data_IF_699501926136
#
_entry.id   IF_699501926136
#
_cell.length_a   1.000
_cell.length_b   1.000
_cell.length_c   1.000
_cell.angle_alpha   90.00
_cell.angle_beta   90.00
_cell.angle_gamma   90.00
#
_symmetry.space_group_name_H-M   'P 1'
#
loop_
_entity.id
_entity.type
_entity.pdbx_description
1 polymer ?
#
# COMPACT_ATOMS: atom_id res chain seq x y z
N UNK A 1 4.92 11.19 25.19
CA UNK A 1 4.68 10.72 24.20
C UNK A 1 5.27 9.27 24.31
N UNK A 2 6.60 9.31 24.98
CA UNK A 2 7.51 8.50 24.89
C UNK A 2 6.95 7.12 26.29
N UNK A 3 6.67 7.92 27.43
CA UNK A 3 5.66 7.54 28.86
C UNK A 3 4.39 7.39 28.30
N UNK A 4 3.57 7.68 27.29
CA UNK A 4 2.08 7.22 27.26
C UNK A 4 2.32 6.21 25.79
N UNK A 5 3.42 5.87 25.79
CA UNK A 5 3.39 5.08 24.60
C UNK A 5 4.14 3.34 24.79
N UNK A 6 4.64 3.55 25.70
CA UNK A 6 4.99 2.25 26.81
C UNK A 6 4.23 2.52 27.41
N UNK A 7 3.45 2.98 27.97
CA UNK A 7 2.32 3.03 29.20
C UNK A 7 0.86 2.12 28.23
N UNK A 8 0.52 2.58 26.84
CA UNK A 8 -0.55 1.82 26.20
C UNK A 8 -0.09 0.27 25.54
N UNK A 9 0.87 0.03 25.35
CA UNK A 9 1.65 -0.99 25.09
C UNK A 9 2.15 -1.59 26.52
N UNK A 10 2.03 -1.46 27.42
CA UNK A 10 2.08 -2.69 28.94
C UNK A 10 0.75 -2.10 29.17
N UNK A 11 0.19 -1.12 29.17
CA UNK A 11 -1.63 -1.88 29.61
C UNK A 11 -2.53 -2.55 28.90
N UNK A 12 -2.13 -2.50 27.50
CA UNK A 12 -2.83 -3.90 26.79
C UNK A 12 -2.03 -4.84 27.26
N UNK A 13 -1.27 -5.16 27.38
CA UNK A 13 -0.42 -6.58 27.75
C UNK A 13 -0.21 -6.77 29.02
N UNK A 14 -0.50 -6.44 29.98
CA UNK A 14 -0.23 -6.46 31.44
C UNK A 14 -1.53 -6.98 31.78
N UNK A 15 -3.07 -6.47 31.95
CA UNK A 15 -4.38 -6.83 32.07
C UNK A 15 -5.25 -7.35 30.93
N UNK A 16 -4.61 -7.18 29.56
CA UNK A 16 -5.82 -8.45 28.57
C UNK A 16 -4.85 -9.58 27.97
N UNK A 17 -5.62 -10.30 28.09
CA UNK A 17 -4.95 -11.62 27.22
C UNK A 17 -4.92 -11.41 26.16
N UNK A 18 -4.09 -11.22 24.71
CA UNK A 18 -4.22 -10.86 23.71
C UNK A 18 -3.39 -11.84 23.32
N UNK A 19 -4.67 -12.29 22.04
CA UNK A 19 -4.29 -13.43 21.33
C UNK A 19 -4.02 -12.59 19.68
N UNK A 20 -2.79 -13.04 18.74
CA UNK A 20 -2.91 -12.84 17.48
C UNK A 20 -2.80 -13.55 16.61
N UNK A 21 -3.92 -13.60 15.77
CA UNK A 21 -3.64 -14.43 14.40
C UNK A 21 -3.91 -14.18 13.14
N UNK A 22 -2.48 -14.77 12.43
CA UNK A 22 -2.29 -14.38 11.12
C UNK A 22 -2.35 -15.59 10.15
N UNK A 23 -3.10 -15.36 9.01
CA UNK A 23 -3.03 -16.53 8.37
C UNK A 23 -1.81 -16.72 7.38
N UNK A 24 -0.63 -16.04 7.62
CA UNK A 24 0.71 -16.13 6.51
C UNK A 24 1.57 -16.96 7.43
N UNK A 25 2.34 -17.15 7.10
CA UNK A 25 3.45 -17.68 7.97
C UNK A 25 4.40 -16.56 7.87
N UNK A 26 3.82 -15.79 8.27
CA UNK A 26 4.69 -14.67 8.43
C UNK A 26 4.05 -13.16 8.91
N UNK A 27 4.51 -12.44 10.22
CA UNK A 27 3.90 -10.74 10.05
C UNK A 27 4.23 -10.10 9.44
N UNK A 28 3.40 -9.12 9.68
CA UNK A 28 3.51 -7.77 9.12
C UNK A 28 2.72 -8.06 7.49
N UNK A 29 2.12 -8.48 7.68
CA UNK A 29 0.58 -8.42 6.52
C UNK A 29 1.05 -8.76 5.40
N UNK A 30 0.56 -6.81 4.57
CA UNK A 30 1.69 -6.38 2.84
C UNK A 30 2.65 -5.91 3.26
N UNK A 31 3.29 -5.78 4.43
CA UNK A 31 4.63 -5.06 4.47
C UNK A 31 5.77 -6.12 5.34
N UNK A 32 6.51 -6.95 4.04
CA UNK A 32 7.28 -8.09 3.77
C UNK A 32 8.43 -7.46 3.13
N UNK A 33 9.04 -7.80 4.12
CA UNK A 33 11.01 -7.72 3.13
C UNK A 33 11.34 -8.85 3.60
N UNK A 34 11.57 -9.10 1.94
CA UNK A 34 12.97 -10.34 1.85
C UNK A 34 14.21 -10.57 1.88
N UNK A 35 15.13 -11.07 2.60
CA UNK A 35 16.03 -11.05 2.28
C UNK A 35 17.11 -12.35 1.37
N UNK A 36 16.62 -12.84 0.46
CA UNK A 36 16.89 -14.28 0.07
C UNK A 36 17.12 -14.06 -1.70
N UNK A 37 16.54 -12.76 -2.16
CA UNK A 37 16.12 -12.49 -3.72
C UNK A 37 17.39 -11.70 -3.89
N UNK A 38 18.03 -10.64 -3.39
CA UNK A 38 18.62 -9.90 -3.47
C UNK A 38 20.09 -9.96 -2.02
N UNK A 39 20.97 -9.65 -2.77
CA UNK A 39 22.42 -9.26 -1.64
C UNK A 39 22.17 -8.11 -0.61
N UNK A 40 21.31 -7.50 -0.30
CA UNK A 40 20.29 -6.57 0.55
C UNK A 40 18.63 -6.67 0.60
N UNK A 41 17.95 -6.11 1.80
CA UNK A 41 16.83 -6.36 1.99
C UNK A 41 16.16 -5.70 0.58
N UNK A 42 14.87 -6.30 0.26
CA UNK A 42 14.16 -5.99 -0.37
C UNK A 42 12.16 -6.01 0.20
N UNK A 43 11.71 -4.96 0.04
CA UNK A 43 10.34 -4.50 0.61
C UNK A 43 9.34 -5.14 -0.69
N UNK A 44 8.93 -6.36 -0.86
CA UNK A 44 8.63 -6.80 -1.57
C UNK A 44 6.78 -5.77 -1.60
N UNK A 45 6.24 -5.48 -0.53
CA UNK A 45 5.23 -4.89 -0.23
C UNK A 45 5.55 -3.32 0.32
N UNK A 46 4.80 -2.80 0.97
CA UNK A 46 5.11 -1.63 1.38
C UNK A 46 6.66 -1.08 2.22
N UNK A 47 7.26 -0.18 1.10
CA UNK A 47 8.30 0.62 0.96
C UNK A 47 8.41 1.69 1.50
N UNK A 48 7.60 2.56 1.64
CA UNK A 48 7.38 4.12 2.16
C UNK A 48 6.77 4.41 3.27
N UNK A 49 7.94 5.56 3.88
CA UNK A 49 7.18 6.06 4.95
C UNK A 49 6.78 7.48 4.23
N UNK A 50 5.35 7.30 4.19
CA UNK A 50 5.18 8.10 3.24
C UNK A 50 4.55 9.69 4.48
N UNK A 51 4.30 10.37 3.76
CA UNK A 51 4.66 12.03 4.92
C UNK A 51 5.36 12.13 5.95
N UNK A 52 6.70 11.84 5.78
CA UNK A 52 7.48 11.31 7.00
C UNK A 52 7.98 12.68 8.35
N UNK A 53 7.61 13.21 7.72
CA UNK A 53 7.52 15.02 8.90
C UNK A 53 6.70 14.72 9.75
N UNK A 54 5.31 14.29 9.32
CA UNK A 54 4.37 13.58 10.51
C UNK A 54 3.89 12.36 10.64
N UNK A 55 4.83 11.68 10.04
CA UNK A 55 4.19 9.74 10.22
C UNK A 55 5.06 9.26 11.63
N UNK A 56 3.79 8.81 12.03
CA UNK A 56 4.67 8.42 13.36
C UNK A 56 5.50 6.74 13.44
N UNK A 57 5.52 6.21 12.16
CA UNK A 57 6.76 5.63 12.18
C UNK A 57 8.10 5.92 11.43
N UNK A 58 7.99 6.79 11.11
CA UNK A 58 9.44 7.83 10.77
C UNK A 58 9.82 8.26 11.74
N UNK A 59 9.31 8.89 12.87
CA UNK A 59 9.96 9.21 14.70
C UNK A 59 10.09 8.23 14.99
N UNK A 60 9.71 6.90 15.22
CA UNK A 60 9.78 5.63 15.76
C UNK A 60 11.34 5.03 15.20
N UNK A 61 11.05 5.13 14.03
CA UNK A 61 12.14 4.61 12.61
C UNK A 61 13.38 5.04 13.35
N UNK A 62 13.87 6.60 13.47
CA UNK A 62 14.97 7.98 14.25
C UNK A 62 15.09 7.28 15.72
N UNK A 63 13.97 7.13 16.54
CA UNK A 63 14.30 6.71 17.80
C UNK A 63 14.69 5.31 18.07
N UNK A 64 14.83 5.09 17.00
CA UNK A 64 15.49 3.28 17.49
C UNK A 64 16.65 3.36 16.70
N UNK A 65 17.28 4.36 15.89
CA UNK A 65 18.43 4.21 15.74
C UNK A 65 18.30 3.23 13.93
N UNK A 66 16.81 3.26 13.19
CA UNK A 66 17.38 2.65 12.05
C UNK A 66 17.67 3.75 11.06
N UNK A 67 18.62 3.79 10.25
CA UNK A 67 18.70 4.81 9.04
C UNK A 67 17.59 4.64 8.07
N UNK A 68 17.31 6.30 7.69
CA UNK A 68 16.58 6.42 6.78
C UNK A 68 17.05 7.06 5.44
N UNK A 69 16.48 6.53 4.57
CA UNK A 69 17.06 7.35 3.02
C UNK A 69 16.22 8.36 2.53
N UNK A 70 16.17 9.21 2.80
CA UNK A 70 16.04 10.64 2.72
C UNK A 70 15.91 11.01 1.16
N UNK A 71 15.82 10.25 -0.03
CA UNK A 71 16.01 10.53 -1.35
C UNK A 71 14.69 11.53 -2.01
N UNK A 72 15.12 12.37 -3.01
CA UNK A 72 14.14 12.82 -3.70
C UNK A 72 14.22 12.24 -5.16
N UNK A 73 13.19 11.49 -5.67
CA UNK A 73 13.36 10.90 -7.06
C UNK A 73 13.23 12.14 -8.26
N UNK A 74 13.91 12.22 -9.54
CA UNK A 74 13.67 13.29 -10.48
C UNK A 74 13.68 12.23 -11.70
N UNK A 75 12.49 12.97 -12.01
CA UNK A 75 11.85 12.61 -13.65
C UNK A 75 12.73 12.36 -14.64
N UNK A 76 13.74 11.78 -14.75
CA UNK A 76 15.04 11.51 -16.05
C UNK A 76 14.66 11.61 -17.54
N UNK A 77 14.20 9.96 -17.56
CA UNK A 77 13.69 9.29 -18.82
C UNK A 77 12.31 9.02 -19.04
N UNK A 78 11.62 9.73 -20.30
CA UNK A 78 10.07 9.67 -20.32
C UNK A 78 10.09 9.09 -21.96
N UNK A 79 9.96 7.70 -21.87
CA UNK A 79 9.73 6.95 -23.51
C UNK A 79 8.34 6.87 -23.20
N UNK A 80 7.57 7.60 -24.53
CA UNK A 80 5.89 6.99 -24.79
C UNK A 80 5.90 6.65 -26.16
N UNK A 81 5.29 6.00 -26.75
CA UNK A 81 5.03 5.28 -28.12
C UNK A 81 6.48 5.49 -29.24
N UNK A 82 7.22 4.76 -28.20
CA UNK A 82 8.39 4.79 -29.49
C UNK A 82 9.27 6.36 -29.69
N UNK A 83 9.05 7.06 -28.93
CA UNK A 83 9.76 8.50 -28.48
C UNK A 83 10.25 8.76 -27.34
N UNK A 84 11.60 9.23 -27.30
CA UNK A 84 11.92 9.84 -26.05
C UNK A 84 12.01 11.35 -25.71
N UNK A 85 10.97 11.76 -24.79
CA UNK A 85 10.82 13.25 -24.28
C UNK A 85 12.16 13.57 -24.47
N UNK A 86 12.22 15.15 -24.84
CA UNK A 86 13.64 15.83 -24.63
C UNK A 86 13.50 16.51 -23.47
N UNK A 87 14.42 17.18 -22.76
CA UNK A 87 14.71 17.75 -21.22
C UNK A 87 13.40 18.97 -21.18
N UNK A 88 13.20 19.48 -22.60
CA UNK A 88 12.19 20.63 -22.62
C UNK A 88 10.69 19.93 -22.30
N UNK A 89 10.55 18.83 -23.20
CA UNK A 89 9.14 18.12 -23.11
C UNK A 89 9.41 17.53 -21.85
N UNK A 90 10.08 16.42 -21.16
CA UNK A 90 9.79 16.87 -19.25
C UNK A 90 9.01 17.45 -18.44
N UNK A 91 9.98 19.38 -18.88
CA UNK A 91 9.44 19.91 -17.72
C UNK A 91 8.17 20.34 -18.26
N UNK A 92 7.49 20.29 -19.53
CA UNK A 92 6.39 20.59 -19.73
C UNK A 92 5.36 19.71 -19.38
N UNK A 93 5.89 18.47 -19.28
CA UNK A 93 5.12 17.31 -18.65
C UNK A 93 5.21 17.51 -17.15
N UNK A 94 5.92 17.90 -16.48
CA UNK A 94 6.22 18.33 -15.13
C UNK A 94 4.65 19.35 -14.73
N UNK A 95 5.35 20.21 -15.09
CA UNK A 95 4.24 21.07 -14.73
C UNK A 95 2.73 21.00 -14.99
N UNK A 96 2.08 19.87 -16.06
CA UNK A 96 1.16 19.15 -16.28
C UNK A 96 0.64 18.72 -14.97
N UNK A 97 1.68 17.91 -14.73
CA UNK A 97 1.64 16.93 -13.04
C UNK A 97 1.33 18.30 -11.99
N UNK A 98 1.89 19.01 -11.79
CA UNK A 98 1.65 20.18 -11.06
C UNK A 98 0.29 20.58 -10.98
N UNK A 99 -0.04 20.88 -12.39
CA UNK A 99 -1.84 21.38 -12.41
C UNK A 99 -2.41 20.34 -12.18
N UNK A 100 -2.50 19.21 -12.38
CA UNK A 100 -3.13 17.95 -12.15
C UNK A 100 -3.45 18.03 -10.89
N UNK A 101 -2.53 17.99 -10.27
CA UNK A 101 -2.64 17.72 -8.33
C UNK A 101 -2.97 18.92 -8.19
N UNK A 102 -2.79 20.31 -8.55
CA UNK A 102 -4.19 21.38 -8.28
C UNK A 102 -5.29 21.36 -8.44
N UNK A 103 -5.47 20.62 -9.58
CA UNK A 103 -7.01 20.55 -9.89
C UNK A 103 -7.38 19.65 -8.72
N UNK A 104 -6.74 18.53 -8.44
CA UNK A 104 -7.45 17.37 -7.47
C UNK A 104 -7.75 18.58 -6.46
N UNK A 105 -6.50 18.86 -5.88
CA UNK A 105 -6.95 19.30 -4.26
C UNK A 105 -7.49 20.47 -4.04
N UNK A 106 -7.93 21.14 -5.19
CA UNK A 106 -9.02 22.17 -5.53
C UNK A 106 -10.49 21.51 -5.15
N UNK A 107 -10.45 20.41 -5.81
CA UNK A 107 -12.25 19.73 -6.12
C UNK A 107 -13.00 20.11 -4.82
N UNK A 108 -13.69 20.83 -5.36
CA UNK A 108 -14.97 21.15 -3.94
C UNK A 108 -15.61 19.39 -3.56
N UNK A 109 -15.28 19.83 -2.04
CA UNK A 109 -15.58 18.60 -1.37
C UNK A 109 -17.10 18.12 -1.29
N UNK A 110 -17.86 19.62 -1.69
CA UNK A 110 -19.59 19.86 -1.47
C UNK A 110 -20.00 19.25 -2.30
N UNK A 111 -19.48 19.32 -3.57
CA UNK A 111 -20.12 18.34 -4.82
C UNK A 111 -19.79 17.23 -4.85
N UNK A 112 -20.45 16.26 -5.97
CA UNK A 112 -20.55 15.26 -6.75
C UNK A 112 -19.01 14.69 -6.25
N UNK A 113 -19.09 13.28 -6.21
CA UNK A 113 -17.53 12.80 -5.81
C UNK A 113 -17.76 12.40 -7.24
N UNK A 114 -16.46 12.62 -7.76
CA UNK A 114 -16.35 12.30 -9.14
C UNK A 114 -15.07 11.31 -9.32
N UNK A 115 -15.28 10.27 -10.76
CA UNK A 115 -13.42 9.94 -10.87
C UNK A 115 -12.50 11.14 -10.72
N UNK A 116 -11.23 10.55 -10.52
CA UNK A 116 -10.31 11.42 -10.59
C UNK A 116 -9.93 12.23 -12.36
N UNK A 117 -10.08 10.65 -12.86
CA UNK A 117 -9.80 11.19 -14.45
C UNK A 117 -11.04 12.41 -15.57
N UNK A 118 -11.93 12.46 -14.36
CA UNK A 118 -12.39 13.73 -14.97
C UNK A 118 -12.03 15.33 -14.29
N UNK A 119 -11.52 15.31 -13.26
CA UNK A 119 -10.59 16.26 -13.11
C UNK A 119 -9.49 16.61 -13.88
N UNK A 120 -8.50 15.68 -14.76
CA UNK A 120 -7.50 15.89 -15.44
C UNK A 120 -7.63 17.04 -16.60
N UNK A 121 -6.90 17.80 -16.48
CA UNK A 121 -6.46 18.94 -17.48
C UNK A 121 -6.24 17.71 -19.13
N UNK A 122 -7.24 18.44 -19.60
CA UNK A 122 -6.90 18.07 -21.78
C UNK A 122 -5.28 18.90 -21.96
N UNK A 123 -4.69 17.38 -22.33
CA UNK A 123 -3.53 17.52 -22.86
C UNK A 123 -3.18 16.48 -23.46
N UNK A 124 -1.71 16.93 -24.30
CA UNK A 124 -1.04 15.55 -25.00
C UNK A 124 -0.26 14.42 -23.67
N UNK A 125 -0.09 15.00 -22.36
CA UNK A 125 0.54 14.30 -21.35
C UNK A 125 -0.62 13.76 -20.72
N UNK A 126 -1.70 14.03 -20.72
CA UNK A 126 -2.94 13.30 -19.81
C UNK A 126 -2.65 11.71 -19.90
N UNK A 127 -2.36 11.28 -20.92
CA UNK A 127 -2.26 9.83 -21.59
C UNK A 127 -1.12 9.16 -20.42
N UNK A 128 0.38 10.04 -20.17
CA UNK A 128 1.53 9.49 -18.96
C UNK A 128 1.22 10.10 -17.72
N UNK A 129 0.24 10.88 -17.53
CA UNK A 129 -0.10 11.07 -16.52
C UNK A 129 -1.14 10.36 -15.51
N UNK A 130 -2.18 10.00 -16.21
CA UNK A 130 -3.36 9.00 -16.24
C UNK A 130 -2.45 7.83 -15.40
N UNK A 131 -1.43 7.31 -16.13
CA UNK A 131 -0.52 6.06 -16.32
C UNK A 131 -0.01 6.18 -14.82
N UNK A 132 0.74 7.58 -14.25
CA UNK A 132 1.38 7.64 -13.03
C UNK A 132 0.40 7.64 -11.90
N UNK A 133 -1.15 8.10 -12.23
CA UNK A 133 -1.91 8.18 -10.91
C UNK A 133 -2.70 6.45 -10.77
N UNK A 134 -2.56 5.66 -11.47
CA UNK A 134 -2.56 4.23 -11.63
C UNK A 134 -1.62 3.67 -10.50
N UNK A 135 -0.41 4.06 -10.94
CA UNK A 135 0.77 3.25 -9.96
C UNK A 135 0.30 3.79 -8.46
N UNK A 136 -0.04 5.14 -8.40
CA UNK A 136 -0.48 6.01 -6.88
C UNK A 136 -1.27 5.10 -6.42
N UNK A 137 -2.47 5.18 -6.86
CA UNK A 137 -3.65 4.52 -6.45
C UNK A 137 -4.23 3.01 -6.41
N UNK A 138 -2.75 2.31 -6.75
CA UNK A 138 -3.10 0.92 -7.18
C UNK A 138 -4.31 1.08 -8.67
N UNK A 139 -5.27 1.42 -9.00
CA UNK A 139 -6.39 1.81 -9.30
C UNK A 139 -6.23 2.78 -10.83
N UNK A 140 -7.11 2.27 -11.63
CA UNK A 140 -7.13 3.41 -12.94
C UNK A 140 -7.53 4.46 -12.24
N UNK A 141 -7.94 5.66 -12.75
CA UNK A 141 -8.08 7.05 -12.36
C UNK A 141 -9.58 7.11 -12.50
N UNK A 142 -10.28 6.66 -13.79
CA UNK A 142 -11.50 6.49 -14.11
C UNK A 142 -12.44 5.99 -12.97
N UNK A 143 -11.67 4.63 -12.25
CA UNK A 143 -12.46 4.15 -11.23
C UNK A 143 -11.99 4.28 -9.42
N UNK A 144 -11.09 5.52 -9.44
CA UNK A 144 -11.37 6.30 -8.17
C UNK A 144 -11.66 7.33 -8.26
N UNK A 145 -12.51 7.43 -6.39
CA UNK A 145 -12.71 8.77 -6.28
C UNK A 145 -11.60 9.97 -5.78
N UNK A 146 -12.11 11.16 -6.21
CA UNK A 146 -11.29 12.08 -6.37
C UNK A 146 -11.65 12.72 -4.53
N UNK A 147 -12.88 12.24 -3.97
CA UNK A 147 -12.55 12.96 -2.92
C UNK A 147 -11.82 12.31 -1.93
N UNK A 148 -11.66 10.61 -2.23
CA UNK A 148 -10.78 9.73 -1.37
C UNK A 148 -9.09 10.50 -1.51
N UNK A 149 -8.95 10.77 -2.68
CA UNK A 149 -8.00 11.45 -2.90
C UNK A 149 -6.98 12.86 -2.38
N UNK A 150 -8.49 13.68 -2.46
CA UNK A 150 -8.46 14.91 -1.86
C UNK A 150 -8.19 14.89 -0.42
N UNK A 151 -8.85 13.51 0.43
CA UNK A 151 -8.75 13.66 1.87
C UNK A 151 -7.74 13.18 1.89
N UNK A 152 -6.43 12.40 1.20
CA UNK A 152 -5.54 11.61 1.63
C UNK A 152 -4.99 13.16 2.15
N UNK A 153 -3.84 12.47 3.24
CA UNK A 153 -2.62 13.84 4.21
C UNK A 153 -2.08 13.53 3.55
N UNK A 154 -1.16 14.57 2.13
CA UNK A 154 0.21 14.60 1.68
C UNK A 154 1.25 15.58 2.18
N UNK A 155 1.71 15.28 2.45
CA UNK A 155 3.23 15.90 3.91
C UNK A 155 4.18 15.91 2.88
N UNK A 156 5.43 16.36 3.53
CA UNK A 156 7.12 16.20 2.74
C UNK A 156 7.42 14.91 3.62
N UNK A 157 8.54 14.56 2.54
CA UNK A 157 9.11 13.16 2.67
C UNK A 157 8.90 12.26 2.32
N UNK A 158 9.00 10.93 1.65
CA UNK A 158 8.91 9.47 1.31
C UNK A 158 10.10 9.52 1.64
N UNK A 159 10.16 8.33 2.65
CA UNK A 159 11.61 8.09 3.21
C UNK A 159 11.68 6.30 2.84
N UNK A 160 12.35 5.69 2.81
CA UNK A 160 13.30 4.61 2.90
C UNK A 160 13.31 4.12 4.28
N UNK A 161 13.60 2.95 5.10
CA UNK A 161 14.22 2.51 5.97
C UNK A 161 15.49 1.14 5.20
N UNK A 162 16.74 1.61 5.65
CA UNK A 162 17.44 0.98 4.96
C UNK A 162 17.10 -0.66 5.28
N UNK A 163 17.25 -0.89 6.28
CA UNK A 163 17.01 -2.44 6.24
C UNK A 163 15.56 -3.04 5.53
N UNK A 164 14.66 -2.30 4.81
CA UNK A 164 13.60 -2.25 4.55
C UNK A 164 12.05 -2.45 5.82
N UNK A 165 10.96 -1.35 5.04
CA UNK A 165 10.28 -1.11 5.85
C UNK A 165 9.58 -2.44 7.04
N UNK A 166 9.12 -3.39 5.70
CA UNK A 166 8.99 -4.58 6.70
C UNK A 166 9.73 -5.28 7.77
N UNK A 167 10.47 -5.36 8.12
CA UNK A 167 11.41 -5.45 8.31
C UNK A 167 11.76 -4.96 9.55
N UNK A 168 11.60 -3.60 9.73
CA UNK A 168 11.38 -2.08 10.76
C UNK A 168 10.37 -2.59 11.64
N UNK A 169 8.77 -2.99 10.97
CA UNK A 169 7.71 -3.84 11.23
C UNK A 169 7.69 -4.61 11.97
N UNK A 170 8.26 -5.39 11.80
CA UNK A 170 8.52 -7.28 12.03
C UNK A 170 9.47 -6.52 13.54
N UNK A 171 10.50 -6.02 13.39
CA UNK A 171 11.25 -5.61 14.71
C UNK A 171 10.34 -4.64 15.97
N UNK A 172 9.43 -4.31 15.83
CA UNK A 172 8.63 -3.28 16.30
C UNK A 172 7.46 -4.43 17.24
N UNK A 173 7.35 -5.33 16.63
CA UNK A 173 6.10 -6.16 16.92
C UNK A 173 6.85 -7.35 17.52
N UNK A 174 7.91 -7.52 17.72
CA UNK A 174 8.78 -9.19 18.25
C UNK A 174 7.93 -9.54 19.41
N UNK A 175 8.10 -8.84 20.13
CA UNK A 175 7.48 -9.31 21.34
C UNK A 175 6.32 -9.49 21.62
N UNK A 176 5.01 -9.55 20.56
CA UNK A 176 3.86 -9.77 20.64
C UNK A 176 3.66 -11.17 20.13
N UNK A 177 3.35 -12.01 20.68
CA UNK A 177 2.95 -13.58 20.45
C UNK A 177 1.23 -13.70 19.37
N UNK A 178 2.35 -14.50 18.23
CA UNK A 178 1.31 -14.38 17.05
C UNK A 178 1.01 -15.57 16.60
N UNK A 179 0.22 -16.10 16.63
CA UNK A 179 0.19 -17.56 16.12
C UNK A 179 0.03 -17.20 14.21
N UNK A 180 0.66 -17.92 13.83
CA UNK A 180 1.12 -17.28 12.05
C UNK A 180 0.40 -19.04 11.56
N UNK A 181 0.02 -19.03 10.21
CA UNK A 181 -0.89 -20.02 9.67
C UNK A 181 -2.14 -20.45 9.95
N UNK A 182 -2.76 -20.19 10.86
CA UNK A 182 -3.51 -19.92 11.41
C UNK A 182 -5.25 -18.76 11.07
N UNK A 183 -5.30 -18.94 9.86
CA UNK A 183 -6.52 -18.11 9.16
C UNK A 183 -8.14 -18.08 10.22
N UNK A 184 -8.08 -17.17 10.58
CA UNK A 184 -9.91 -17.04 11.40
C UNK A 184 -10.99 -17.71 9.86
N UNK A 185 -11.49 -18.82 10.13
CA UNK A 185 -12.92 -19.08 9.07
C UNK A 185 -13.70 -18.61 9.54
N UNK A 186 -14.36 -18.26 10.86
CA UNK A 186 -15.67 -17.79 11.61
C UNK A 186 -15.70 -16.70 12.04
N UNK A 187 -16.40 -15.92 12.26
CA UNK A 187 -16.26 -14.85 13.47
C UNK A 187 -17.83 -14.78 14.16
N UNK A 188 -18.14 -15.29 14.85
CA UNK A 188 -19.71 -15.24 15.63
C UNK A 188 -19.37 -14.28 16.70
N UNK A 189 -20.47 -13.32 16.38
CA UNK A 189 -20.40 -12.11 17.51
C UNK A 189 -22.04 -12.04 18.15
N UNK A 190 -23.32 -12.79 17.42
CA UNK A 190 -24.11 -13.01 18.98
C UNK A 190 -24.52 -12.99 20.14
N UNK A 191 -23.10 -13.13 20.70
CA UNK A 191 -23.50 -13.39 22.11
C UNK A 191 -22.49 -12.45 22.85
N UNK A 192 -22.61 -12.57 23.73
CA UNK A 192 -21.76 -11.93 24.81
C UNK A 192 -19.96 -11.63 25.17
N UNK A 193 -19.43 -11.47 23.54
CA UNK A 193 -18.64 -12.22 23.09
C UNK A 193 -18.08 -12.21 21.83
N UNK A 194 -17.48 -12.47 21.58
CA UNK A 194 -16.59 -13.05 20.05
C UNK A 194 -16.33 -14.46 20.00
N UNK A 195 -16.94 -15.11 19.42
CA UNK A 195 -16.24 -16.58 18.72
C UNK A 195 -15.76 -16.43 17.44
N UNK A 196 -13.95 -16.70 17.82
CA UNK A 196 -13.21 -17.31 16.19
C UNK A 196 -12.94 -18.93 16.03
N UNK A 197 -13.43 -18.89 14.70
CA UNK A 197 -13.33 -20.31 14.78
C UNK A 197 -11.93 -20.32 13.13
N UNK A 198 -11.04 -21.23 14.14
CA UNK A 198 -9.95 -21.77 12.96
C UNK A 198 -9.48 -23.22 12.77
N UNK A 199 -8.67 -23.80 11.65
CA UNK A 199 -8.04 -24.92 11.89
C UNK A 199 -7.59 -25.42 12.81
N UNK A 200 -6.98 -24.34 13.82
CA UNK A 200 -6.52 -25.35 15.16
C UNK A 200 -7.34 -24.94 16.18
N UNK A 201 -8.77 -24.68 16.32
CA UNK A 201 -9.72 -24.98 16.80
C UNK A 201 -10.66 -23.47 17.12
N UNK A 202 -10.96 -23.13 18.39
CA UNK A 202 -12.36 -22.21 18.60
C UNK A 202 -11.64 -21.27 19.52
N UNK A 203 -11.12 -19.99 19.52
CA UNK A 203 -11.35 -18.76 20.69
C UNK A 203 -12.28 -18.51 20.90
N UNK A 204 -12.13 -17.82 21.90
CA UNK A 204 -13.57 -17.27 22.67
C UNK A 204 -12.91 -15.85 23.69
N UNK A 205 -13.21 -14.70 23.12
CA UNK A 205 -12.61 -13.33 23.46
C UNK A 205 -13.86 -12.44 24.36
N UNK A 206 -13.67 -11.48 24.41
CA UNK A 206 -14.40 -10.17 24.93
C UNK A 206 -14.64 -9.40 23.56
N UNK A 207 -13.60 -9.24 22.81
CA UNK A 207 -13.46 -8.24 21.67
C UNK A 207 -12.76 -9.39 20.73
N UNK A 208 -12.73 -8.48 19.37
CA UNK A 208 -12.05 -8.94 18.38
C UNK A 208 -12.12 -7.68 17.24
N UNK A 209 -10.92 -7.66 16.63
CA UNK A 209 -9.92 -6.53 15.91
C UNK A 209 -10.13 -7.12 14.42
N UNK A 210 -10.44 -7.25 13.33
CA UNK A 210 -10.22 -7.50 12.25
C UNK A 210 -9.87 -6.70 11.26
N UNK A 211 -8.58 -7.16 11.03
CA UNK A 211 -7.62 -6.03 10.05
C UNK A 211 -6.91 -6.66 8.38
N UNK A 212 -7.81 -7.81 8.33
CA UNK A 212 -7.62 -8.09 7.01
C UNK A 212 -7.98 -6.93 5.65
N UNK A 213 -7.24 -7.36 4.69
CA UNK A 213 -8.01 -6.49 3.41
C UNK A 213 -9.14 -6.41 3.27
N UNK A 214 -10.01 -5.17 2.63
CA UNK A 214 -11.18 -5.63 1.28
C UNK A 214 -11.24 -6.38 0.97
N UNK A 215 -10.34 -6.72 0.02
CA UNK A 215 -10.32 -8.04 -0.69
C UNK A 215 -10.61 -9.27 -0.28
N UNK A 216 -10.16 -9.62 0.92
CA UNK A 216 -10.06 -10.75 1.86
C UNK A 216 -11.98 -10.83 2.63
N UNK A 217 -12.17 -9.44 2.72
CA UNK A 217 -13.70 -8.88 2.76
C UNK A 217 -14.65 -9.68 1.54
N UNK A 218 -14.35 -8.84 0.61
CA UNK A 218 -15.08 -9.29 -0.75
C UNK A 218 -15.03 -10.34 -1.28
N UNK A 219 -14.26 -11.52 -0.85
CA UNK A 219 -14.05 -13.15 -1.19
C UNK A 219 -14.65 -13.92 -0.02
N UNK A 220 -15.67 -13.38 0.92
CA UNK A 220 -15.73 -13.80 1.77
C UNK A 220 -15.22 -15.05 2.46
N UNK A 221 -13.86 -14.70 2.74
CA UNK A 221 -13.11 -15.57 3.19
C UNK A 221 -13.16 -15.90 4.57
N UNK A 222 -13.78 -15.03 5.15
CA UNK A 222 -14.43 -15.14 6.94
C UNK A 222 -16.07 -15.30 6.92
N UNK A 223 -16.25 -16.00 6.95
CA UNK A 223 -17.72 -15.86 7.51
C UNK A 223 -18.70 -15.30 8.83
N UNK A 224 -19.64 -14.42 8.91
CA UNK A 224 -19.68 -13.85 9.82
C UNK A 224 -21.07 -14.50 10.12
N UNK A 225 -21.65 -14.12 11.38
CA UNK A 225 -22.63 -14.75 12.45
C UNK A 225 -22.96 -13.70 13.52
N UNK A 226 -23.86 -12.71 13.56
CA UNK A 226 -24.88 -13.20 12.44
C UNK A 226 -24.13 -12.38 11.21
N UNK A 227 -24.63 -12.30 10.08
CA UNK A 227 -24.19 -11.78 8.57
C UNK A 227 -24.13 -10.21 9.30
N UNK A 228 -22.86 -9.60 8.29
CA UNK A 228 -22.66 -8.52 8.17
C UNK A 228 -23.90 -7.61 7.96
N UNK A 229 -23.79 -5.92 8.25
CA UNK A 229 -24.86 -5.21 7.96
C UNK A 229 -25.12 -4.66 6.39
N UNK A 230 -25.96 -4.58 5.67
CA UNK A 230 -25.87 -4.60 4.14
C UNK A 230 -25.30 -3.09 4.21
N UNK A 231 -25.36 -2.45 5.37
CA UNK A 231 -24.19 -1.02 5.19
C UNK A 231 -23.37 -1.46 5.12
N UNK A 232 -22.49 -2.24 5.56
CA UNK A 232 -21.29 -2.96 5.75
C UNK A 232 -20.62 -3.84 4.29
N UNK A 233 -21.19 -4.37 3.97
CA UNK A 233 -21.21 -4.96 2.84
C UNK A 233 -20.88 -4.14 1.63
N UNK A 234 -21.84 -3.01 1.42
CA UNK A 234 -21.72 -1.97 0.43
C UNK A 234 -20.48 -1.00 0.94
N UNK A 235 -20.09 -0.79 1.86
CA UNK A 235 -18.78 -0.16 2.06
C UNK A 235 -17.65 -0.79 2.47
N UNK A 236 -17.32 -2.33 1.97
CA UNK A 236 -16.86 -2.96 1.14
C UNK A 236 -16.66 -3.35 -0.22
N UNK A 237 -17.51 -2.80 -0.22
CA UNK A 237 -17.82 -3.06 -2.36
C UNK A 237 -17.46 -1.71 -2.83
N UNK A 238 -17.54 -1.22 -2.19
CA UNK A 238 -17.05 0.47 -2.49
C UNK A 238 -15.36 1.04 -2.01
N UNK A 239 -15.26 0.12 -1.47
CA UNK A 239 -13.46 0.27 -1.29
C UNK A 239 -12.72 -1.09 -1.66
N UNK A 240 -12.82 -1.62 -2.73
CA UNK A 240 -12.36 -2.87 -3.85
C UNK A 240 -10.83 -2.75 -3.24
N UNK A 241 -9.93 -3.89 -3.58
CA UNK A 241 -8.55 -3.39 -3.48
C UNK A 241 -7.91 -3.21 -4.78
N UNK A 242 -6.98 -2.51 -4.83
CA UNK A 242 -6.58 -2.16 -5.95
C UNK A 242 -4.67 -3.27 -6.59
N UNK A 243 -4.08 -3.05 -7.26
CA UNK A 243 -3.23 -3.86 -7.54
C UNK A 243 -1.71 -2.61 -8.03
N UNK A 244 -0.73 -2.95 -7.20
CA UNK A 244 0.79 -2.21 -7.48
C UNK A 244 1.49 -3.30 -7.54
N UNK A 245 2.21 -4.07 -8.74
CA UNK A 245 3.20 -4.71 -8.50
C UNK A 245 4.69 -4.28 -8.34
N UNK A 246 5.36 -4.75 -8.34
CA UNK A 246 7.13 -4.78 -8.06
C UNK A 246 7.90 -5.51 -8.79
N UNK A 247 9.09 -4.80 -9.81
CA UNK A 247 10.01 -5.81 -10.21
C UNK A 247 11.33 -5.29 -9.73
N UNK A 248 11.83 -5.66 -9.15
CA UNK A 248 13.12 -5.28 -8.94
C UNK A 248 14.71 -6.02 -9.66
N UNK A 249 15.17 -5.21 -9.92
CA UNK A 249 16.36 -5.21 -10.81
C UNK A 249 18.56 -5.28 -9.74
N UNK A 250 18.39 -5.95 -9.90
CA UNK A 250 19.99 -6.01 -9.09
C UNK A 250 20.46 -5.70 -10.62
N UNK A 251 21.44 -5.03 -10.83
CA UNK A 251 22.38 -3.63 -11.32
C UNK A 251 23.91 -4.06 -11.06
N UNK A 252 24.86 -4.27 -12.40
CA UNK A 252 25.93 -4.16 -12.03
C UNK A 252 26.80 -2.50 -11.24
N UNK A 253 27.31 -2.30 -10.21
CA UNK A 253 27.70 -1.48 -9.49
C UNK A 253 27.94 -0.25 -10.28
N UNK A 254 28.56 -0.17 -11.41
CA UNK A 254 29.42 0.67 -12.18
C UNK A 254 28.32 1.18 -13.15
N UNK A 255 27.12 0.28 -13.37
CA UNK A 255 25.74 1.33 -14.37
C UNK A 255 25.36 1.89 -13.22
N UNK A 256 25.01 1.44 -12.17
CA UNK A 256 24.16 1.47 -11.01
C UNK A 256 24.59 3.19 -10.44
N UNK A 257 25.81 3.28 -10.39
CA UNK A 257 26.24 4.50 -9.49
C UNK A 257 26.35 5.62 -10.71
N UNK A 258 26.06 5.95 -11.68
CA UNK A 258 25.32 6.86 -12.64
C UNK A 258 24.15 6.82 -12.36
N UNK A 259 23.33 6.24 -12.46
CA UNK A 259 21.57 6.58 -12.42
C UNK A 259 20.81 6.65 -11.53
N UNK A 260 21.50 6.70 -10.11
CA UNK A 260 21.23 6.85 -8.81
C UNK A 260 20.05 7.91 -8.51
N UNK A 261 18.82 7.72 -8.29
CA UNK A 261 18.36 8.48 -7.34
C UNK A 261 17.02 9.29 -8.94
N UNK A 262 17.57 8.72 -9.99
CA UNK A 262 16.55 8.78 -10.95
C UNK A 262 15.11 7.99 -11.56
N UNK A 263 14.89 7.87 -12.74
CA UNK A 263 13.16 7.36 -12.71
C UNK A 263 13.06 7.48 -14.45
N UNK A 264 12.78 6.23 -14.84
CA UNK A 264 12.34 6.05 -15.66
C UNK A 264 10.97 5.51 -16.61
N UNK A 265 10.39 6.29 -16.63
CA UNK A 265 8.95 6.37 -17.07
C UNK A 265 8.92 5.77 -19.10
N UNK A 266 8.22 4.70 -18.65
CA UNK A 266 7.26 3.65 -20.34
C UNK A 266 6.46 3.67 -20.49
N UNK A 267 5.59 4.18 -21.71
CA UNK A 267 4.50 3.93 -22.41
C UNK A 267 4.15 3.43 -23.65
N UNK A 268 3.21 2.52 -23.68
CA UNK A 268 3.03 1.81 -24.94
C UNK A 268 1.52 2.13 -25.08
N UNK A 269 0.87 2.65 -26.39
CA UNK A 269 -0.10 2.64 -26.37
C UNK A 269 -0.97 3.74 -25.34
N UNK A 270 -1.92 3.66 -24.92
CA UNK A 270 -2.88 4.45 -23.52
C UNK A 270 -2.78 3.88 -22.55
N UNK A 271 -2.05 2.75 -22.35
CA UNK A 271 -2.06 2.07 -20.89
C UNK A 271 -1.28 1.40 -20.31
N UNK A 272 -0.07 0.62 -21.11
CA UNK A 272 0.93 -0.23 -21.04
C UNK A 272 2.26 1.00 -20.46
N UNK A 273 1.93 0.64 -18.97
CA UNK A 273 2.86 1.75 -18.31
C UNK A 273 3.83 0.99 -17.23
N UNK A 274 5.35 1.25 -16.99
CA UNK A 274 6.15 1.02 -16.00
C UNK A 274 6.49 2.46 -15.62
N UNK A 275 6.66 2.49 -14.28
CA UNK A 275 7.98 3.61 -13.79
C UNK A 275 9.36 2.89 -13.07
N UNK A 276 10.13 3.28 -13.66
CA UNK A 276 11.67 2.44 -12.96
C UNK A 276 12.24 3.26 -11.56
N UNK A 277 12.56 3.38 -10.85
CA UNK A 277 13.27 4.04 -10.04
C UNK A 277 14.56 3.42 -9.66
N UNK A 278 15.80 4.48 -9.51
CA UNK A 278 17.07 3.75 -10.02
C UNK A 278 17.68 4.00 -8.63
N UNK A 279 18.68 2.95 -7.91
CA UNK A 279 19.48 3.61 -6.53
C UNK A 279 18.07 3.36 -5.60
N UNK A 280 17.47 2.40 -5.43
CA UNK A 280 16.75 2.06 -3.95
C UNK A 280 17.75 1.86 -2.48
N UNK A 281 17.47 1.97 -1.79
CA UNK A 281 18.34 1.58 -0.17
C UNK A 281 19.85 2.60 -0.74
N UNK A 282 20.06 3.65 -1.81
CA UNK A 282 21.37 3.79 -2.01
C UNK A 282 22.17 2.77 -2.30
N UNK A 283 21.64 1.72 -2.68
CA UNK A 283 22.17 0.65 -3.31
C UNK A 283 22.16 0.36 -5.48
N UNK A 284 22.60 -0.88 -5.99
CA UNK A 284 22.77 -1.05 -6.98
C UNK A 284 21.15 -1.75 -7.79
N UNK A 285 20.13 -1.45 -6.61
CA UNK A 285 18.50 -1.99 -6.48
C UNK A 285 17.72 -0.49 -7.82
N UNK A 286 17.32 -1.08 -8.74
CA UNK A 286 15.91 -0.26 -8.92
C UNK A 286 14.80 -1.14 -9.25
N UNK A 287 13.47 -0.71 -9.11
CA UNK A 287 12.44 -1.32 -8.85
C UNK A 287 11.46 -0.70 -9.58
N UNK A 288 11.04 -1.80 -10.55
CA UNK A 288 9.85 -1.18 -11.73
C UNK A 288 8.72 -1.41 -10.83
N UNK A 289 7.60 -0.69 -11.28
CA UNK A 289 6.29 0.01 -11.17
C UNK A 289 5.13 -0.54 -12.09
N UNK A 290 4.25 -1.64 -11.83
CA UNK A 290 2.93 -1.60 -12.95
C UNK A 290 1.93 -1.17 -11.45
N UNK A 291 0.70 -0.74 -12.46
CA UNK A 291 -0.31 -0.47 -11.39
C UNK A 291 -1.40 -0.61 -12.18
N UNK A 292 -2.67 -0.74 -11.84
CA UNK A 292 -4.20 -0.76 -11.76
C UNK A 292 -4.35 -2.10 -12.80
N UNK A 293 -5.07 -1.83 -13.73
CA UNK A 293 -5.68 -3.17 -14.82
C UNK A 293 -4.71 -3.66 -15.47
N UNK A 294 -3.48 -2.72 -16.02
CA UNK A 294 -2.20 -3.40 -16.59
C UNK A 294 -1.61 -4.12 -15.40
N UNK A 295 -1.48 -3.82 -14.45
CA UNK A 295 -0.85 -4.67 -13.58
C UNK A 295 -1.30 -6.19 -13.17
N UNK A 296 -3.13 -5.54 -13.32
CA UNK A 296 -3.74 -7.14 -13.36
C UNK A 296 -3.38 -8.10 -14.78
N UNK A 297 -3.36 -7.35 -15.66
CA UNK A 297 -2.81 -8.36 -17.32
C UNK A 297 -2.01 -8.60 -17.41
N UNK A 298 -0.84 -8.03 -16.74
CA UNK A 298 0.65 -8.65 -16.92
C UNK A 298 0.47 -9.69 -15.82
N UNK A 299 -0.15 -9.85 -14.48
CA UNK A 299 -0.39 -10.90 -13.41
C UNK A 299 -0.94 -11.89 -13.98
N UNK A 300 -2.14 -12.15 -14.82
CA UNK A 300 -2.80 -13.42 -15.34
C UNK A 300 -2.10 -13.82 -16.67
N UNK A 301 -1.20 -12.97 -17.58
CA UNK A 301 -0.26 -13.41 -18.40
C UNK A 301 0.96 -14.21 -17.85
N UNK A 302 0.90 -14.20 -16.52
CA UNK A 302 1.80 -15.04 -15.49
C UNK A 302 3.06 -14.76 -15.40
N UNK A 303 4.11 -15.09 -14.72
CA UNK A 303 4.90 -15.27 -13.58
C UNK A 303 6.30 -14.34 -14.66
N UNK A 304 6.95 -13.59 -14.90
CA UNK A 304 7.69 -12.83 -15.69
C UNK A 304 7.63 -11.97 -16.58
N UNK A 305 5.71 -11.61 -16.89
CA UNK A 305 5.47 -10.84 -17.78
C UNK A 305 5.76 -9.36 -17.65
N UNK A 306 5.20 -8.86 -15.87
CA UNK A 306 6.36 -7.86 -15.61
C UNK A 306 7.36 -7.67 -15.83
N UNK A 307 8.61 -8.38 -15.97
CA UNK A 307 9.53 -8.48 -15.51
C UNK A 307 10.16 -8.02 -17.26
N UNK A 308 9.29 -8.68 -18.29
CA UNK A 308 9.80 -9.07 -19.58
C UNK A 308 9.32 -7.55 -20.14
N UNK A 309 8.26 -6.87 -19.45
CA UNK A 309 7.99 -5.74 -19.61
C UNK A 309 8.88 -4.70 -19.59
N UNK A 310 9.09 -4.57 -18.55
CA UNK A 310 10.26 -3.45 -17.67
C UNK A 310 11.52 -3.49 -18.38
N UNK A 311 11.71 -4.93 -18.62
CA UNK A 311 13.25 -5.20 -19.74
C UNK A 311 13.48 -4.41 -20.85
N UNK A 312 11.80 -4.41 -21.48
CA UNK A 312 11.44 -3.54 -22.82
C UNK A 312 11.60 -2.41 -22.70
N UNK A 313 11.20 -1.51 -21.70
CA UNK A 313 11.51 -0.35 -21.28
C UNK A 313 12.75 0.16 -21.12
N UNK A 314 13.71 -0.93 -20.59
CA UNK A 314 15.17 -0.38 -20.35
C UNK A 314 15.98 -0.46 -21.75
N UNK A 315 15.29 -1.19 -22.53
CA UNK A 315 15.83 -1.51 -24.07
C UNK A 315 15.96 -0.30 -24.90
N UNK A 316 14.10 -0.01 -24.40
CA UNK A 316 13.51 1.23 -25.78
C UNK A 316 14.11 2.43 -24.68
N UNK A 317 15.03 2.69 -23.65
CA UNK A 317 15.32 4.05 -23.18
C UNK A 317 17.06 4.33 -23.07
N UNK A 318 17.88 2.99 -22.40
CA UNK A 318 19.23 3.02 -22.85
C UNK A 318 19.89 1.57 -23.82
N UNK A 319 18.91 1.39 -24.42
CA UNK A 319 19.32 0.29 -26.08
C UNK A 319 19.55 -1.11 -25.16
N UNK A 320 20.00 -1.89 -26.40
CA UNK A 320 19.64 -3.62 -25.98
C UNK A 320 21.08 -3.91 -25.39
N UNK A 321 21.81 -3.03 -24.90
CA UNK A 321 22.99 -3.60 -24.42
C UNK A 321 22.50 -3.41 -22.50
N UNK A 322 21.30 -3.01 -21.89
CA UNK A 322 21.34 -2.95 -20.74
C UNK A 322 21.23 -4.02 -20.13
N UNK A 323 20.83 -4.86 -20.84
CA UNK A 323 20.29 -6.35 -20.05
C UNK A 323 21.36 -7.20 -19.71
N UNK A 324 22.61 -6.48 -20.21
CA UNK A 324 24.01 -7.06 -19.53
C UNK A 324 24.26 -6.38 -18.48
N UNK A 325 24.29 -5.74 -17.59
CA UNK A 325 24.64 -4.89 -16.29
C UNK A 325 22.86 -5.42 -15.55
N UNK A 326 22.09 -6.38 -15.86
CA UNK A 326 20.96 -6.67 -14.79
C UNK A 326 21.75 -8.36 -14.68
N UNK A 327 21.94 -8.28 -13.41
CA UNK A 327 22.59 -9.83 -12.37
C UNK A 327 21.11 -10.23 -12.07
N UNK A 328 20.00 -10.27 -11.40
CA UNK A 328 19.06 -10.64 -10.51
C UNK A 328 17.97 -9.55 -10.77
N UNK A 329 16.87 -10.58 -11.21
CA UNK A 329 15.22 -9.84 -10.91
C UNK A 329 14.59 -10.72 -10.42
N UNK A 330 13.43 -9.57 -9.39
CA UNK A 330 12.36 -10.75 -9.33
C UNK A 330 10.85 -9.59 -9.53
N UNK A 331 9.69 -10.31 -9.52
CA UNK A 331 8.37 -9.44 -9.78
C UNK A 331 7.57 -10.01 -8.68
N UNK A 332 6.58 -9.25 -8.23
CA UNK A 332 5.69 -9.70 -6.96
C UNK A 332 4.38 -9.90 -7.91
N UNK A 333 3.34 -10.77 -7.39
CA UNK A 333 2.31 -10.88 -7.91
C UNK A 333 0.91 -11.10 -6.47
N UNK A 334 0.58 -9.72 -6.01
CA UNK A 334 -0.15 -9.21 -5.07
C UNK A 334 -1.75 -9.73 -5.71
N UNK A 335 -2.55 -9.38 -6.64
CA UNK A 335 -3.52 -10.31 -6.97
C UNK A 335 -4.20 -11.57 -6.42
N UNK A 336 -3.08 -12.37 -7.08
CA UNK A 336 -2.79 -14.44 -6.44
C UNK A 336 -3.14 -14.17 -4.99
N UNK A 337 -2.14 -13.48 -3.99
CA UNK A 337 -1.99 -13.64 -2.66
C UNK A 337 -3.16 -14.09 -1.85
N UNK A 338 -3.81 -14.71 -1.71
CA UNK A 338 -5.07 -14.98 -0.91
C UNK A 338 -5.41 -14.44 0.56
N UNK A 339 -4.26 -14.21 1.18
CA UNK A 339 -4.16 -13.08 1.89
C UNK A 339 -4.39 -11.71 2.13
N UNK A 340 -4.33 -11.25 0.92
CA UNK A 340 -4.78 -9.98 0.92
C UNK A 340 -5.14 -9.66 -0.29
N UNK A 341 -5.47 -10.23 -1.43
CA UNK A 341 -6.28 -10.14 -3.60
C UNK A 341 -5.92 -8.97 -3.73
N UNK A 342 -4.46 -8.08 -3.48
CA UNK A 342 -3.95 -6.60 -4.12
C UNK A 342 -3.34 -6.56 -3.42
N UNK A 343 -2.87 -4.91 -3.22
CA UNK A 343 -1.92 -4.04 -2.91
C UNK A 343 -2.17 -3.26 -1.93
N UNK A 344 -3.53 -2.06 -1.77
CA UNK A 344 -4.10 -1.33 -0.63
C UNK A 344 -5.44 -1.21 -1.71
N UNK A 345 -6.22 -0.59 -0.63
CA UNK A 345 -7.61 -0.34 -0.93
C UNK A 345 -7.91 1.35 -1.97
N UNK A 346 -8.84 1.64 -2.67
CA UNK A 346 -8.89 2.94 -3.12
C UNK A 346 -10.44 2.79 -2.91
N UNK A 347 -11.18 3.86 -2.49
CA UNK A 347 -12.47 4.73 -3.21
C UNK A 347 -13.04 4.08 -4.71
N UNK A 348 -14.50 3.52 -4.79
CA UNK A 348 -14.64 4.22 -6.07
C UNK A 348 -15.56 5.68 -5.77
N UNK A 349 -16.14 6.40 -6.82
CA UNK A 349 -16.86 7.52 -7.37
C UNK A 349 -18.23 7.51 -6.24
N UNK A 350 -17.91 8.11 -5.28
CA UNK A 350 -19.81 8.26 -4.81
C UNK A 350 -19.25 7.04 -3.33
N UNK A 351 -17.99 6.59 -2.98
CA UNK A 351 -17.63 5.83 -2.01
C UNK A 351 -16.77 6.34 -0.74
N UNK A 352 -16.43 7.89 -0.45
CA UNK A 352 -15.56 8.03 -0.07
C UNK A 352 -15.73 7.54 1.55
N UNK A 353 -17.25 7.90 1.68
CA UNK A 353 -17.97 7.45 3.23
C UNK A 353 -17.23 6.43 3.57
N UNK A 354 -17.08 5.02 2.62
CA UNK A 354 -17.09 3.56 2.88
C UNK A 354 -16.10 3.54 4.06
N UNK A 355 -14.98 4.67 4.00
CA UNK A 355 -13.97 4.20 5.37
C UNK A 355 -14.12 4.22 6.66
N UNK A 356 -15.20 5.15 6.63
CA UNK A 356 -15.87 5.91 8.06
C UNK A 356 -17.09 4.33 8.30
N UNK A 357 -17.83 4.34 7.25
CA UNK A 357 -18.64 3.29 7.62
C UNK A 357 -18.07 1.53 7.91
N UNK A 358 -16.69 1.23 7.35
CA UNK A 358 -15.62 0.08 7.35
C UNK A 358 -15.11 0.19 8.85
N UNK A 359 -14.95 1.32 9.20
CA UNK A 359 -14.55 1.60 10.75
C UNK A 359 -15.72 1.49 11.89
N UNK A 360 -16.67 1.56 11.80
CA UNK A 360 -17.77 1.20 12.70
C UNK A 360 -17.63 -0.15 13.06
N UNK A 361 -17.64 -0.04 14.51
CA UNK A 361 -17.97 -1.04 15.25
C UNK A 361 -19.03 -2.28 14.88
N UNK A 362 -19.19 -3.01 15.25
CA UNK A 362 -20.52 -4.12 15.53
C UNK A 362 -20.61 -4.77 16.74
N UNK A 363 -21.39 -4.10 17.50
CA UNK A 363 -21.96 -4.49 18.64
C UNK A 363 -21.01 -4.60 20.02
N UNK A 364 -20.08 -3.18 19.75
CA UNK A 364 -19.26 -2.89 20.30
C UNK A 364 -18.09 -3.88 21.29
N UNK A 365 -18.56 -5.00 20.37
CA UNK A 365 -17.22 -6.03 20.34
C UNK A 365 -16.29 -6.65 19.24
N UNK A 366 -16.83 -6.31 17.71
CA UNK A 366 -15.74 -6.86 16.96
C UNK A 366 -15.79 -5.27 15.82
N UNK A 367 -14.27 -5.00 15.91
CA UNK A 367 -13.58 -3.87 15.44
C UNK A 367 -13.01 -4.35 14.29
N UNK A 368 -12.77 -2.94 13.14
CA UNK A 368 -12.16 -3.23 11.88
C UNK A 368 -11.02 -1.82 12.10
N UNK A 369 -10.15 -2.33 11.76
CA UNK A 369 -9.09 -1.60 11.46
C UNK A 369 -7.62 -2.10 10.46
N UNK A 370 -6.90 -1.41 10.06
CA UNK A 370 -6.62 -1.19 8.76
C UNK A 370 -6.55 0.20 7.69
N UNK A 371 -5.46 -0.35 6.76
CA UNK A 371 -5.42 1.07 6.12
C UNK A 371 -6.64 1.76 5.34
N UNK A 372 -7.64 0.35 5.19
CA UNK A 372 -8.97 0.80 4.49
C UNK A 372 -9.57 1.83 5.69
N UNK A 373 -9.93 1.89 6.71
CA UNK A 373 -10.37 2.50 7.46
C UNK A 373 -9.93 3.42 8.14
N UNK A 374 -9.15 4.21 6.98
CA UNK A 374 -8.66 5.59 7.34
C UNK A 374 -8.78 6.44 6.75
N UNK A 375 -9.18 7.67 6.39
CA UNK A 375 -9.94 8.53 5.30
C UNK A 375 -8.81 9.75 5.05
N UNK A 376 -7.88 9.62 5.67
CA UNK A 376 -6.81 10.59 5.36
C UNK A 376 -4.89 10.35 5.49
N UNK A 377 -5.42 8.96 5.20
CA UNK A 377 -3.97 7.85 5.22
C UNK A 377 -4.13 6.87 5.07
N UNK A 378 -5.16 6.36 4.27
CA UNK A 378 -5.67 5.68 3.58
C UNK A 378 -4.91 4.52 2.54
N UNK A 379 -4.84 3.69 2.56
CA UNK A 379 -3.42 2.99 1.29
C UNK A 379 -2.27 2.59 2.19
N UNK A 380 -1.55 3.46 3.53
CA UNK A 380 -0.47 3.40 3.74
C UNK A 380 0.10 2.91 5.29
N UNK A 381 1.30 2.15 5.35
CA UNK A 381 1.33 1.39 6.64
C UNK A 381 1.28 2.48 7.55
N UNK A 382 1.37 3.31 8.05
CA UNK A 382 1.05 4.40 9.18
C UNK A 382 0.12 4.74 8.92
N UNK A 383 -1.19 4.66 7.97
CA UNK A 383 -2.65 4.57 8.11
C UNK A 383 -3.05 3.37 8.96
N UNK A 384 -2.81 1.87 8.36
CA UNK A 384 -3.04 0.63 9.42
C UNK A 384 -2.12 0.71 11.03
N UNK A 385 -1.45 1.47 11.10
CA UNK A 385 -0.73 1.67 12.35
C UNK A 385 -1.86 2.60 12.99
N UNK A 386 -2.09 3.87 12.73
CA UNK A 386 -3.10 4.55 13.40
C UNK A 386 -4.41 4.06 13.74
N UNK A 387 -4.81 3.28 12.97
CA UNK A 387 -6.36 2.58 12.55
C UNK A 387 -6.21 1.55 14.03
N UNK A 388 -5.16 0.64 13.92
CA UNK A 388 -5.06 0.38 15.13
C UNK A 388 -4.59 0.95 16.93
N UNK A 389 -4.32 2.23 16.67
CA UNK A 389 -4.36 2.94 17.63
C UNK A 389 -5.72 3.26 17.98
N UNK A 390 -6.10 3.76 17.54
CA UNK A 390 -8.16 4.16 17.45
C UNK A 390 -8.45 2.88 18.09
N UNK A 391 -8.68 2.15 17.50
CA UNK A 391 -9.57 1.15 17.97
C UNK A 391 -8.93 0.61 19.04
N UNK A 392 -7.55 0.56 20.05
CA UNK A 392 -7.27 0.14 20.82
C UNK A 392 -7.73 1.29 21.81
N UNK A 393 -7.51 2.29 21.90
CA UNK A 393 -8.33 3.55 22.52
C UNK A 393 -9.47 3.08 22.29
N UNK A 394 -10.73 2.71 21.64
CA UNK A 394 -12.17 2.64 21.91
C UNK A 394 -11.86 1.38 22.79
N UNK A 395 -11.52 0.28 22.69
CA UNK A 395 -11.72 -0.20 23.45
C UNK A 395 -11.63 -0.42 24.91
N UNK A 396 -10.62 0.39 24.96
CA UNK A 396 -10.33 0.77 26.14
C UNK A 396 -11.12 1.76 27.11
N UNK A 397 -11.98 2.50 26.41
CA UNK A 397 -13.06 3.45 26.83
C UNK A 397 -14.37 2.57 27.52
N UNK A 398 -14.59 1.92 26.54
CA UNK A 398 -16.03 0.76 26.52
C UNK A 398 -15.48 0.14 27.82
N UNK A 399 -14.50 -0.44 28.19
CA UNK A 399 -13.99 -1.42 29.47
C UNK A 399 -13.99 -0.40 30.70
N UNK A 400 -13.32 0.57 30.75
CA UNK A 400 -13.67 1.51 31.98
C UNK A 400 -14.70 1.79 32.02
N UNK A 401 -16.05 1.93 30.99
CA UNK A 401 -17.23 2.66 31.12
C UNK A 401 -18.28 1.30 31.80
N UNK A 402 -17.56 -0.02 31.57
CA UNK A 402 -18.29 -1.41 32.42
C UNK A 402 -17.92 -1.95 33.51
#
# INVERSE_FOLDING_TARGET
LHKEYRRQRQMCIRDSSVTVLEAASHIGGRCVTDNSIFDIPFDLGGSWLHSADINPLARIAEQKNFKLHKKNWSNTWVHSNGVSLTSEQIREYVQYIEKMWQNINNSDASKKDLSVEKLLPKSKWKGIAKNQIALMLAADPEVSSALDVFHFTNSKGDWLVENGLGAFIKHLFNDIGVVTDCPATTIDYSSNGVKVETPEGIINSKYAVLTVSTGVLANEKIKFFPELPIRKKEAINNLPIGLLNKIGFEFDLSWQEAHQGQTADYLVGERDFCSIEFGFYDSNIAVGFVGGRFAEELEIDGLGSATNFCCDALKAIFGNKIVKFINKTTETAWKSNTNSYGSYSYALPGGFEAREILAETLNDRLFFAGEATMSNSQATVHGAFLSGIKVAEKILAIDTAN
#
